data_IF_125585406813
#
_entry.id   IF_125585406813
#
_cell.length_a   1.000
_cell.length_b   1.000
_cell.length_c   1.000
_cell.angle_alpha   90.00
_cell.angle_beta   90.00
_cell.angle_gamma   90.00
#
_symmetry.space_group_name_H-M   'P 1'
#
loop_
_entity.id
_entity.type
_entity.pdbx_description
1 polymer ?
#
# COMPACT_ATOMS: atom_id res chain seq x y z
N UNK A 1 -4.91 9.85 8.91
CA UNK A 1 -3.96 8.06 8.24
C UNK A 1 -5.45 7.40 9.25
N UNK A 2 -5.70 6.30 8.23
CA UNK A 2 -6.67 5.50 8.63
C UNK A 2 -6.13 4.60 9.67
N UNK A 3 -6.72 4.44 11.01
CA UNK A 3 -6.27 2.98 11.79
C UNK A 3 -6.74 1.72 12.04
N UNK A 4 -5.84 0.97 11.74
CA UNK A 4 -5.72 -0.58 11.73
C UNK A 4 -7.81 -0.84 11.89
N UNK A 5 -7.48 -0.41 13.69
CA UNK A 5 -8.66 -0.64 13.84
C UNK A 5 -10.11 -0.04 13.16
N UNK A 6 -10.11 0.67 12.46
CA UNK A 6 -11.40 1.51 11.92
C UNK A 6 -11.16 0.99 10.34
N UNK A 7 -10.77 -0.24 10.10
CA UNK A 7 -11.17 -1.14 9.08
C UNK A 7 -11.89 -1.89 8.98
N UNK A 8 -12.62 -1.82 7.73
CA UNK A 8 -13.89 -3.29 8.02
C UNK A 8 -13.27 -4.42 8.37
N UNK A 9 -14.21 -5.13 8.90
CA UNK A 9 -13.90 -6.23 9.82
C UNK A 9 -12.93 -7.03 8.91
N UNK A 10 -14.10 -7.80 7.87
CA UNK A 10 -13.38 -8.25 6.68
C UNK A 10 -12.00 -8.17 6.35
N UNK A 11 -11.89 -6.85 6.25
CA UNK A 11 -10.15 -6.55 5.97
C UNK A 11 -9.63 -6.81 7.16
N UNK A 12 -9.79 -6.62 8.41
CA UNK A 12 -9.39 -6.54 9.70
C UNK A 12 -8.95 -8.30 8.94
N UNK A 13 -9.70 -8.95 9.24
CA UNK A 13 -9.50 -10.26 9.55
C UNK A 13 -8.83 -11.22 8.32
N UNK A 14 -8.66 -10.66 7.01
CA UNK A 14 -7.51 -10.95 6.11
C UNK A 14 -6.47 -10.40 5.90
N UNK A 15 -6.09 -9.17 6.76
CA UNK A 15 -5.47 -8.60 6.93
C UNK A 15 -4.65 -9.50 7.73
N UNK A 16 -5.17 -9.97 9.10
CA UNK A 16 -4.16 -10.78 10.57
C UNK A 16 -3.57 -11.96 9.96
N UNK A 17 -4.30 -12.77 8.53
CA UNK A 17 -3.94 -13.84 8.00
C UNK A 17 -2.54 -13.95 7.35
N UNK A 18 -2.42 -12.35 6.67
CA UNK A 18 -1.49 -11.94 5.72
C UNK A 18 0.01 -11.03 7.07
N UNK A 19 -0.50 -10.63 7.27
CA UNK A 19 0.72 -10.26 8.56
C UNK A 19 0.33 -9.56 10.19
N UNK A 20 1.08 -9.14 10.73
CA UNK A 20 1.16 -9.23 11.97
C UNK A 20 0.25 -7.66 12.25
N UNK A 21 -0.70 -7.62 12.88
CA UNK A 21 -1.26 -6.19 13.12
C UNK A 21 -0.51 -5.00 13.51
N UNK A 22 0.07 -5.79 15.03
CA UNK A 22 0.99 -4.70 15.61
C UNK A 22 2.56 -4.39 14.95
N UNK A 23 2.60 -4.70 13.25
CA UNK A 23 3.70 -4.52 12.50
C UNK A 23 3.11 -3.19 11.93
N UNK A 24 2.01 -2.81 11.61
CA UNK A 24 1.59 -1.90 10.64
C UNK A 24 2.13 -0.66 11.26
N UNK A 25 2.28 0.24 10.03
CA UNK A 25 2.99 1.53 10.27
C UNK A 25 2.22 2.66 9.97
N UNK A 26 1.71 2.30 8.38
CA UNK A 26 0.63 3.16 7.57
C UNK A 26 -0.38 1.94 7.54
N UNK A 27 -1.66 2.78 7.76
CA UNK A 27 -2.86 2.19 7.20
C UNK A 27 -3.33 3.73 6.43
N UNK A 28 -3.89 3.59 4.72
CA UNK A 28 -4.11 4.23 4.09
C UNK A 28 -5.18 3.91 2.87
N UNK A 29 -5.80 4.29 2.31
CA UNK A 29 -6.88 4.39 1.60
C UNK A 29 -7.05 5.18 0.03
N UNK A 30 -6.75 4.00 -0.52
CA UNK A 30 -6.89 4.18 -2.29
C UNK A 30 -8.29 3.73 -2.62
N UNK A 31 -7.85 3.66 -3.90
CA UNK A 31 -8.92 2.97 -5.24
C UNK A 31 -9.65 4.61 -5.66
N UNK A 32 -9.40 4.52 -7.42
CA UNK A 32 -10.29 5.39 -8.57
C UNK A 32 -11.56 5.50 -8.47
N UNK A 33 -12.18 4.49 -8.02
CA UNK A 33 -13.56 4.01 -8.51
C UNK A 33 -14.48 4.40 -6.86
N UNK A 34 -15.51 5.16 -7.10
CA UNK A 34 -16.25 5.36 -5.85
C UNK A 34 -16.59 4.21 -5.37
N UNK A 35 -16.94 3.09 -5.50
CA UNK A 35 -17.08 1.65 -5.43
C UNK A 35 -16.06 0.44 -4.89
N UNK A 36 -15.13 0.81 -5.27
CA UNK A 36 -14.17 -0.31 -5.27
C UNK A 36 -12.65 0.30 -4.11
N UNK A 37 -12.63 0.64 -2.84
CA UNK A 37 -11.80 0.88 -1.63
C UNK A 37 -10.46 -0.16 -1.84
N UNK A 38 -9.26 0.49 -1.54
CA UNK A 38 -8.06 -0.04 -1.39
C UNK A 38 -7.56 -0.01 -0.08
N UNK A 39 -7.37 -0.83 0.15
CA UNK A 39 -6.93 -0.75 1.84
C UNK A 39 -5.12 -1.46 1.82
N UNK A 40 -4.03 -0.29 2.10
CA UNK A 40 -2.74 -0.22 1.67
C UNK A 40 -2.47 -0.40 3.39
N UNK A 41 -1.85 -1.25 3.30
CA UNK A 41 -1.22 -1.77 4.70
C UNK A 41 0.45 -2.15 4.76
N UNK A 42 1.21 -0.85 5.60
CA UNK A 42 2.43 -1.21 5.35
C UNK A 42 3.20 -1.71 6.57
N UNK A 43 4.09 -2.11 6.32
CA UNK A 43 4.47 -2.69 8.19
C UNK A 43 6.20 -1.77 7.39
N UNK A 44 7.01 -2.71 8.78
CA UNK A 44 8.73 -2.20 8.50
C UNK A 44 9.36 -2.34 7.38
N UNK A 45 8.48 -3.78 6.52
CA UNK A 45 8.93 -4.13 5.60
C UNK A 45 8.43 -4.97 4.55
N UNK A 46 7.04 -4.94 4.46
CA UNK A 46 6.54 -5.49 3.75
C UNK A 46 5.10 -4.30 3.38
N UNK A 47 4.74 -4.84 2.25
CA UNK A 47 3.30 -3.41 2.05
C UNK A 47 2.30 -4.65 0.97
N UNK A 48 1.21 -4.18 1.63
CA UNK A 48 -0.08 -4.80 1.63
C UNK A 48 -0.85 -4.39 1.07
N UNK A 49 -1.49 -5.06 -0.02
CA UNK A 49 -2.74 -3.93 -0.80
C UNK A 49 -3.94 -5.12 -0.73
N UNK A 50 -4.85 -4.98 0.20
CA UNK A 50 -6.47 -5.16 0.08
C UNK A 50 -7.50 -4.83 -0.81
N UNK A 51 -8.36 -5.47 -1.41
CA UNK A 51 -9.46 -4.68 -1.79
C UNK A 51 -10.89 -4.96 -1.17
N UNK A 52 -11.92 -4.63 -1.34
CA UNK A 52 -13.31 -5.10 -1.16
C UNK A 52 -13.60 -5.73 -2.87
N UNK A 53 -14.50 -6.22 -3.59
CA UNK A 53 -15.01 -6.48 -4.85
C UNK A 53 -16.67 -7.29 -4.82
N UNK A 54 -17.41 -7.14 -5.65
CA UNK A 54 -18.30 -7.70 -5.58
C UNK A 54 -18.57 -9.03 -6.64
N UNK A 55 -18.86 -10.02 -6.46
CA UNK A 55 -19.29 -11.19 -7.06
C UNK A 55 -20.96 -10.99 -7.15
N UNK A 56 -21.45 -10.55 -8.23
CA UNK A 56 -23.07 -10.34 -8.41
C UNK A 56 -23.10 -9.46 -7.06
N UNK A 57 -23.96 -9.79 -5.87
CA UNK A 57 -24.46 -9.03 -4.61
C UNK A 57 -23.49 -9.67 -3.91
N UNK A 58 -23.12 -10.19 -3.76
CA UNK A 58 -21.72 -10.55 -2.17
C UNK A 58 -20.37 -10.17 -2.50
N UNK A 59 -20.67 -9.10 -1.13
CA UNK A 59 -19.10 -8.53 -1.26
C UNK A 59 -18.80 -9.61 -0.44
N UNK A 60 -17.00 -9.90 -1.04
CA UNK A 60 -15.86 -9.82 -0.39
C UNK A 60 -14.67 -9.25 -0.43
N UNK A 61 -14.00 -9.18 0.68
CA UNK A 61 -12.29 -9.04 0.49
C UNK A 61 -11.60 -9.94 0.18
N UNK A 62 -10.05 -9.49 -0.84
CA UNK A 62 -9.34 -10.34 -1.68
C UNK A 62 -8.13 -9.14 -1.40
N UNK A 63 -6.67 -10.06 -1.35
CA UNK A 63 -5.75 -9.52 -1.64
C UNK A 63 -5.36 -9.32 -3.06
N UNK A 64 -4.93 -8.19 -2.85
CA UNK A 64 -4.79 -7.59 -4.39
C UNK A 64 -3.21 -7.88 -4.94
N UNK A 65 -2.08 -7.37 -3.79
CA UNK A 65 -1.05 -7.92 -3.85
C UNK A 65 0.16 -8.02 -2.45
N UNK A 66 0.57 -8.74 -1.77
CA UNK A 66 1.48 -8.43 -0.94
C UNK A 66 3.28 -8.59 -1.44
N UNK A 67 3.73 -7.15 -1.16
CA UNK A 67 5.22 -7.72 -1.75
C UNK A 67 5.96 -6.78 -0.37
N UNK A 68 7.10 -7.58 -0.18
CA UNK A 68 8.79 -7.14 0.47
C UNK A 68 9.11 -6.13 -0.42
N UNK A 69 9.94 -5.37 0.44
CA UNK A 69 10.59 -3.81 0.28
C UNK A 69 11.09 -4.51 -0.74
N UNK A 70 12.07 -5.79 -0.25
CA UNK A 70 13.84 -6.13 -0.99
C UNK A 70 13.31 -6.72 -2.53
N UNK A 71 11.82 -6.60 -2.98
CA UNK A 71 11.14 -6.96 -4.21
C UNK A 71 11.22 -5.73 -4.90
N UNK A 72 10.97 -4.12 -4.44
CA UNK A 72 10.67 -3.21 -5.24
C UNK A 72 12.06 -2.52 -5.70
N UNK A 73 11.94 -2.83 -7.10
CA UNK A 73 13.05 -2.20 -7.82
C UNK A 73 13.16 -0.18 -7.87
N UNK A 74 11.79 -0.10 -8.23
CA UNK A 74 11.28 1.28 -8.48
C UNK A 74 10.25 1.98 -7.90
N UNK A 75 10.05 3.25 -7.23
CA UNK A 75 8.63 3.70 -6.45
C UNK A 75 8.90 5.37 -6.85
N UNK A 76 7.76 5.57 -7.47
CA UNK A 76 7.33 6.81 -7.83
C UNK A 76 5.61 7.32 -7.35
N UNK A 77 5.28 8.78 -7.23
CA UNK A 77 4.74 8.69 -6.95
C UNK A 77 3.74 9.97 -8.48
N UNK A 78 2.71 9.33 -9.33
CA UNK A 78 2.15 10.23 -9.79
C UNK A 78 0.90 10.74 -10.06
N UNK A 79 0.59 11.68 -10.79
CA UNK A 79 -0.21 12.30 -10.16
C UNK A 79 -0.79 13.29 -11.74
N UNK A 80 -2.47 13.16 -12.05
CA UNK A 80 -3.03 13.59 -13.16
C UNK A 80 -3.35 14.74 -12.88
N UNK A 81 -3.79 15.48 -13.57
CA UNK A 81 -4.28 17.19 -13.60
C UNK A 81 -5.74 16.87 -12.45
N UNK A 82 -6.51 16.11 -12.48
CA UNK A 82 -7.15 15.77 -11.91
C UNK A 82 -7.04 15.02 -10.38
N UNK A 83 -6.23 14.58 -9.87
CA UNK A 83 -5.84 13.91 -8.80
C UNK A 83 -4.88 15.00 -8.22
N UNK A 84 -4.13 15.88 -8.51
CA UNK A 84 -3.67 16.91 -7.90
C UNK A 84 -4.62 18.11 -7.58
N UNK A 85 -5.85 18.31 -8.34
CA UNK A 85 -6.83 19.52 -7.73
C UNK A 85 -7.47 18.56 -6.04
N UNK A 86 -7.64 16.84 -6.79
CA UNK A 86 -8.09 16.24 -5.56
C UNK A 86 -7.35 15.83 -4.37
N UNK A 87 -6.25 16.53 -4.14
CA UNK A 87 -4.87 15.79 -3.42
C UNK A 87 -4.93 14.26 -3.67
N UNK A 88 -5.20 14.01 -4.42
CA UNK A 88 -4.96 12.31 -4.45
C UNK A 88 -3.64 12.24 -5.46
N UNK A 89 -3.39 10.65 -5.55
CA UNK A 89 -2.25 10.30 -6.00
C UNK A 89 -2.06 8.93 -6.82
N UNK A 90 -1.27 8.47 -7.60
CA UNK A 90 -0.97 7.16 -8.14
C UNK A 90 0.30 6.69 -7.30
N UNK A 91 -0.05 5.52 -6.55
CA UNK A 91 1.52 5.12 -6.25
C UNK A 91 1.72 4.72 -7.38
N UNK A 92 3.08 4.15 -8.17
CA UNK A 92 3.45 3.01 -8.87
C UNK A 92 5.00 2.36 -8.03
N UNK A 93 5.00 0.95 -7.95
CA UNK A 93 5.78 0.00 -7.39
C UNK A 93 6.08 -0.56 -8.55
N UNK A 94 7.51 -0.80 -9.13
CA UNK A 94 7.94 -1.55 -10.01
C UNK A 94 8.79 -2.23 -9.12
N UNK A 95 8.52 -4.20 -9.58
CA UNK A 95 9.43 -5.20 -9.13
C UNK A 95 9.76 -5.78 -10.73
N UNK A 96 10.61 -6.50 -10.21
CA UNK A 96 11.63 -7.36 -11.97
C UNK A 96 10.80 -7.60 -13.01
N UNK A 97 9.03 -8.14 -12.61
CA UNK A 97 8.55 -8.27 -13.83
C UNK A 97 7.18 -7.94 -13.69
N UNK A 98 6.73 -7.42 -12.86
CA UNK A 98 5.59 -6.43 -12.64
C UNK A 98 5.39 -5.62 -12.20
N UNK A 99 4.16 -5.03 -12.87
CA UNK A 99 4.29 -3.00 -12.18
C UNK A 99 2.82 -3.11 -11.64
N UNK A 100 2.95 -2.52 -9.99
CA UNK A 100 1.64 -2.38 -9.39
C UNK A 100 1.30 -0.75 -8.97
N UNK A 101 0.09 -0.59 -9.53
CA UNK A 101 -0.34 0.81 -9.53
C UNK A 101 -1.27 0.96 -7.96
N UNK A 102 -1.19 2.18 -7.27
CA UNK A 102 -2.49 2.21 -6.06
C UNK A 102 -2.64 3.37 -6.63
N UNK A 103 -3.97 3.57 -7.23
CA UNK A 103 -4.67 4.91 -7.36
C UNK A 103 -5.36 5.33 -6.04
N UNK A 104 -5.65 6.94 -6.06
CA UNK A 104 -6.95 7.27 -5.55
C UNK A 104 -6.09 7.83 -3.92
N UNK A 105 -4.79 7.46 -3.75
CA UNK A 105 -4.31 7.90 -2.49
C UNK A 105 -4.09 8.83 -1.93
N UNK A 106 -4.30 9.72 -0.71
CA UNK A 106 -3.92 10.78 -0.75
C UNK A 106 -2.27 10.99 -0.55
N UNK A 107 -1.97 12.35 -1.18
CA UNK A 107 -0.30 12.40 -1.80
C UNK A 107 0.32 12.90 -0.56
N UNK A 108 -0.42 12.80 0.95
CA UNK A 108 0.50 13.10 2.01
C UNK A 108 1.06 11.36 2.67
N UNK A 109 -0.20 10.39 2.37
CA UNK A 109 0.23 8.84 2.73
C UNK A 109 0.91 8.12 1.41
N UNK A 110 0.82 8.86 0.47
CA UNK A 110 2.07 7.67 -0.77
C UNK A 110 3.37 8.54 -0.25
N UNK A 111 3.59 9.70 0.20
CA UNK A 111 5.09 10.27 -0.17
C UNK A 111 5.17 9.88 1.52
N UNK A 112 4.83 9.10 2.38
CA UNK A 112 4.79 8.97 3.88
C UNK A 112 5.10 7.16 3.43
N UNK A 113 4.38 6.41 2.79
CA UNK A 113 4.91 5.31 2.30
C UNK A 113 6.34 5.01 1.17
N UNK A 114 6.32 5.88 0.43
CA UNK A 114 7.75 5.80 -0.39
C UNK A 114 9.04 6.28 0.59
N UNK A 115 8.47 7.32 1.44
CA UNK A 115 9.72 7.82 2.46
C UNK A 115 10.18 6.54 3.28
N UNK A 116 9.14 5.77 4.05
CA UNK A 116 9.52 4.37 4.63
C UNK A 116 9.88 3.70 4.06
N UNK A 117 9.50 3.08 2.82
CA UNK A 117 10.50 2.34 1.59
C UNK A 117 11.83 2.65 1.39
N UNK A 118 12.05 3.33 1.17
CA UNK A 118 13.34 4.39 1.16
C UNK A 118 14.17 4.47 1.91
N UNK A 119 14.19 4.71 3.31
CA UNK A 119 14.26 4.21 4.78
C UNK A 119 15.12 3.06 4.80
N UNK A 120 14.38 1.95 4.27
CA UNK A 120 14.87 0.62 4.45
C UNK A 120 15.96 0.30 3.85
N UNK A 121 15.72 1.09 2.07
CA UNK A 121 17.00 0.72 0.77
C UNK A 121 18.24 1.27 1.50
N UNK A 122 18.17 2.53 2.39
CA UNK A 122 19.51 2.99 2.56
C UNK A 122 19.81 2.38 3.91
N UNK A 123 19.07 1.77 5.22
CA UNK A 123 19.49 1.39 6.05
C UNK A 123 20.42 -0.38 5.74
N UNK A 124 19.32 -0.75 4.18
CA UNK A 124 20.59 -2.41 3.79
C UNK A 124 21.56 -2.14 3.28
N UNK A 125 21.64 -0.82 2.44
CA UNK A 125 22.91 -0.50 2.27
C UNK A 125 23.67 -0.05 3.06
N UNK A 126 23.73 0.64 3.85
CA UNK A 126 24.74 0.93 5.06
C UNK A 126 24.58 -0.33 5.59
N UNK A 127 23.73 -1.62 6.43
CA UNK A 127 24.33 -2.84 6.93
C UNK A 127 25.11 -3.75 6.14
N UNK A 128 25.33 -3.77 4.61
CA UNK A 128 26.13 -4.24 3.89
C UNK A 128 27.71 -3.96 3.70
N UNK A 129 27.93 -2.70 4.26
CA UNK A 129 29.33 -1.84 4.07
C UNK A 129 30.28 -2.26 5.47
N UNK A 130 29.50 -3.14 6.52
CA UNK A 130 30.33 -3.70 7.61
C UNK A 130 31.05 -4.87 7.88
N UNK A 131 31.45 -5.12 7.08
CA UNK A 131 32.19 -6.40 7.47
C UNK A 131 34.03 -6.13 6.61
#
# INVERSE_FOLDING_TARGET
MAEFALLPEKIQKLATEQIDPRSIVVCAIGGSQLFQPEFVLVTKHKLLVLAEATIGILPYAMVRFELDFNQIIFLSIEQTFWQKLARQSCLKIEILRENYLIDGLRLRDSKKIITLIRNQFVNSSLSKTEI
#
